data_IF_557644122957
#
_entry.id   IF_557644122957
#
_cell.length_a   1.000
_cell.length_b   1.000
_cell.length_c   1.000
_cell.angle_alpha   90.00
_cell.angle_beta   90.00
_cell.angle_gamma   90.00
#
_symmetry.space_group_name_H-M   'P 1'
#
loop_
_entity.id
_entity.type
_entity.pdbx_description
1 polymer ?
#
# COMPACT_ATOMS: atom_id res chain seq x y z
N UNK A 1 6.80 19.11 4.89
CA UNK A 1 5.83 18.61 3.81
C UNK A 1 5.84 17.37 4.41
N UNK A 2 4.38 17.09 5.36
CA UNK A 2 4.41 16.18 5.98
C UNK A 2 4.27 14.84 4.96
N UNK A 3 5.71 13.68 5.55
CA UNK A 3 4.48 12.59 4.90
C UNK A 3 3.53 12.15 4.81
N UNK A 4 2.87 12.26 3.85
CA UNK A 4 1.17 10.90 3.87
C UNK A 4 1.71 9.91 4.24
N UNK A 5 1.05 9.35 5.05
CA UNK A 5 0.84 7.81 5.64
C UNK A 5 0.98 6.22 4.53
N UNK A 6 0.49 7.46 2.92
CA UNK A 6 0.57 6.41 1.90
C UNK A 6 0.96 7.33 0.59
N UNK A 7 2.46 6.29 0.11
CA UNK A 7 3.02 6.89 -1.10
C UNK A 7 2.08 6.10 -2.34
N UNK A 8 1.21 6.81 -3.44
CA UNK A 8 0.54 6.34 -4.70
C UNK A 8 1.43 7.33 -5.67
N UNK A 9 1.61 6.45 -6.95
CA UNK A 9 1.81 7.11 -8.01
C UNK A 9 1.94 5.67 -9.34
N UNK A 10 2.65 5.74 -10.47
CA UNK A 10 2.07 4.65 -11.45
C UNK A 10 3.96 4.52 -11.59
N UNK A 11 4.10 2.98 -12.08
CA UNK A 11 5.67 2.77 -11.90
C UNK A 11 5.46 1.58 -13.38
N UNK A 12 6.67 1.25 -14.17
CA UNK A 12 6.85 0.66 -14.98
C UNK A 12 7.31 -1.06 -14.54
N UNK A 13 6.34 -1.83 -14.87
CA UNK A 13 6.85 -3.28 -13.95
C UNK A 13 7.18 -4.37 -15.68
N UNK A 14 8.28 -4.82 -15.87
CA UNK A 14 8.43 -5.49 -16.84
C UNK A 14 7.90 -4.87 -18.43
N UNK A 15 7.78 -3.60 -18.02
CA UNK A 15 7.57 -2.91 -19.30
C UNK A 15 5.77 -2.61 -19.73
N UNK A 16 5.33 -3.24 -18.43
CA UNK A 16 3.63 -2.98 -18.25
C UNK A 16 3.38 -1.88 -17.02
N UNK A 17 2.69 -0.88 -17.55
CA UNK A 17 2.38 0.22 -16.33
C UNK A 17 1.56 -0.18 -15.90
N UNK A 18 1.86 0.34 -14.37
CA UNK A 18 0.90 -0.42 -12.94
C UNK A 18 0.74 0.90 -12.11
N UNK A 19 -0.56 0.94 -11.65
CA UNK A 19 -0.63 1.82 -10.45
C UNK A 19 0.03 1.15 -8.98
N UNK A 20 1.08 1.84 -8.30
CA UNK A 20 1.63 1.20 -7.16
C UNK A 20 0.97 2.17 -5.68
N UNK A 21 1.04 1.46 -4.55
CA UNK A 21 0.88 1.96 -3.37
C UNK A 21 1.66 1.71 -2.85
N UNK A 22 1.99 2.13 -1.44
CA UNK A 22 3.30 1.75 -0.36
C UNK A 22 3.26 2.53 0.64
N UNK A 23 2.68 1.91 1.62
CA UNK A 23 1.91 2.30 3.07
C UNK A 23 3.63 2.71 3.70
N UNK A 24 3.89 3.94 4.31
CA UNK A 24 4.96 4.30 4.79
C UNK A 24 4.59 3.28 6.37
N UNK A 25 5.62 2.19 6.73
CA UNK A 25 5.60 1.64 8.06
C UNK A 25 6.44 2.65 9.48
N UNK A 26 6.72 3.48 8.78
CA UNK A 26 7.03 4.79 9.94
C UNK A 26 6.07 5.74 10.80
N UNK A 27 4.43 4.81 10.53
CA UNK A 27 3.29 5.80 10.79
C UNK A 27 2.90 4.99 12.04
N UNK A 28 4.06 4.94 13.04
CA UNK A 28 3.76 4.60 14.56
C UNK A 28 2.18 4.94 14.97
N UNK A 29 1.30 4.62 14.83
CA UNK A 29 0.12 4.39 15.99
C UNK A 29 -0.93 5.66 15.70
N UNK A 30 -1.70 6.22 14.31
CA UNK A 30 -2.75 6.33 13.51
C UNK A 30 -3.27 5.80 13.19
N UNK A 31 -4.89 5.57 13.21
CA UNK A 31 -5.68 4.88 12.43
C UNK A 31 -5.49 5.38 10.86
N UNK A 32 -6.13 4.70 9.85
CA UNK A 32 -5.89 4.85 8.53
C UNK A 32 -7.03 6.32 8.58
N UNK A 33 -6.38 7.39 7.87
CA UNK A 33 -7.09 8.96 8.42
C UNK A 33 -8.28 8.27 6.90
N UNK A 34 -9.37 9.17 6.94
CA UNK A 34 -10.08 9.32 5.68
C UNK A 34 -9.31 9.50 4.49
N UNK A 35 -8.53 10.54 4.78
CA UNK A 35 -7.73 11.60 3.70
C UNK A 35 -6.68 9.97 2.84
N UNK A 36 -6.01 9.54 3.75
CA UNK A 36 -5.01 8.21 3.20
C UNK A 36 -6.39 6.82 2.77
N UNK A 37 -7.32 6.81 2.99
CA UNK A 37 -7.88 5.90 2.26
C UNK A 37 -9.09 6.53 0.99
N UNK A 38 -8.87 7.70 1.14
CA UNK A 38 -10.04 8.22 -0.14
C UNK A 38 -8.66 8.09 -1.19
N UNK A 39 -7.17 8.82 -0.84
CA UNK A 39 -6.33 8.77 -2.02
C UNK A 39 -6.01 7.30 -2.24
N UNK A 40 -6.12 6.34 -1.29
CA UNK A 40 -6.00 5.13 -2.16
C UNK A 40 -6.96 4.55 -2.79
N UNK A 41 -8.07 4.50 -2.73
CA UNK A 41 -9.48 4.85 -3.55
C UNK A 41 -9.41 5.34 -4.68
N UNK A 42 -8.87 6.33 -4.71
CA UNK A 42 -9.25 7.06 -6.10
C UNK A 42 -7.50 6.48 -7.25
N UNK A 43 -6.40 6.18 -6.21
CA UNK A 43 -5.91 5.07 -7.17
C UNK A 43 -6.02 3.72 -7.78
N UNK A 44 -6.43 3.63 -7.05
CA UNK A 44 -7.33 1.93 -7.43
C UNK A 44 -8.67 2.48 -8.65
N UNK A 45 -9.42 3.15 -8.57
CA UNK A 45 -10.48 3.68 -9.12
C UNK A 45 -9.51 3.72 -10.64
N UNK A 46 -8.71 5.18 -10.58
CA UNK A 46 -7.71 5.05 -11.72
C UNK A 46 -6.99 4.58 -12.44
N UNK A 47 -6.19 3.48 -11.36
CA UNK A 47 -5.84 2.11 -12.55
C UNK A 47 -7.19 1.45 -13.01
N UNK A 48 -8.12 1.66 -12.19
CA UNK A 48 -9.44 1.10 -13.31
C UNK A 48 -9.51 1.19 -14.07
N UNK A 49 -10.14 2.42 -14.26
CA UNK A 49 -10.48 3.15 -15.05
C UNK A 49 -9.40 2.85 -16.24
N UNK A 50 -7.80 3.22 -16.33
CA UNK A 50 -7.03 2.83 -17.03
C UNK A 50 -6.56 1.65 -17.70
N UNK A 51 -7.14 0.59 -17.26
CA UNK A 51 -6.78 -0.61 -17.32
C UNK A 51 -5.54 -1.13 -17.06
N UNK A 52 -4.88 -0.48 -15.83
CA UNK A 52 -3.65 -1.01 -15.30
C UNK A 52 -3.93 -2.08 -14.32
N UNK A 53 -2.95 -3.09 -13.89
CA UNK A 53 -2.11 -3.71 -12.68
C UNK A 53 -1.99 -2.51 -11.42
N UNK A 54 -2.83 -2.91 -10.43
CA UNK A 54 -2.25 -2.02 -9.00
C UNK A 54 -1.82 -3.12 -8.07
N UNK A 55 -0.72 -2.39 -7.86
CA UNK A 55 -0.09 -2.74 -6.66
C UNK A 55 0.10 -2.22 -5.30
N UNK A 56 -0.36 -2.88 -4.25
CA UNK A 56 -0.39 -2.23 -2.85
C UNK A 56 0.91 -3.15 -1.82
N UNK A 57 1.88 -2.24 -1.36
CA UNK A 57 2.50 -3.15 -0.83
C UNK A 57 2.38 -2.30 0.73
N UNK A 58 2.08 -3.43 1.58
CA UNK A 58 1.60 -3.07 2.86
C UNK A 58 2.85 -3.88 4.06
N UNK A 59 3.10 -3.31 4.42
CA UNK A 59 4.35 -4.19 5.44
C UNK A 59 3.19 -3.75 6.97
N UNK A 60 2.82 -5.44 7.51
CA UNK A 60 2.61 -5.28 9.00
C UNK A 60 3.59 -6.22 9.46
N UNK A 61 3.41 -5.47 10.85
CA UNK A 61 4.49 -6.50 12.14
C UNK A 61 3.34 -7.91 11.97
N UNK A 62 3.69 -8.84 11.51
CA UNK A 62 3.63 -9.81 11.87
C UNK A 62 4.00 -10.78 13.55
N UNK A 63 3.28 -10.98 14.25
CA UNK A 63 3.88 -11.37 15.80
C UNK A 63 4.91 -12.75 15.31
N UNK A 64 5.39 -12.46 15.76
CA UNK A 64 6.69 -13.67 15.66
C UNK A 64 6.31 -14.25 15.35
N UNK A 65 6.41 -15.41 14.40
CA UNK A 65 6.21 -16.80 13.67
C UNK A 65 7.14 -17.76 14.73
N UNK A 66 6.20 -17.97 15.63
CA UNK A 66 7.25 -19.04 16.52
C UNK A 66 7.22 -20.05 15.74
N UNK A 67 7.96 -21.15 15.50
CA UNK A 67 7.65 -22.19 15.31
C UNK A 67 6.75 -22.68 16.46
N UNK A 68 5.70 -23.42 16.37
CA UNK A 68 4.71 -24.49 16.90
C UNK A 68 5.54 -25.78 16.89
N UNK A 69 7.13 -25.90 17.71
CA UNK A 69 7.15 -26.92 18.40
C UNK A 69 5.87 -28.12 18.74
N UNK A 70 5.36 -29.06 17.62
CA UNK A 70 4.72 -29.95 17.99
C UNK A 70 5.00 -30.68 19.40
N UNK A 71 3.90 -31.08 20.15
CA UNK A 71 4.13 -32.26 21.16
C UNK A 71 4.23 -34.33 20.50
#
# INVERSE_FOLDING_TARGET
QLPDAILTGQAALQGHQVGLAAFDFGFMGGSLSTAVGERLARAIEHSAEAGLPFVCVTSSAAPECRRASSP
#
